data_IF_085663930962
#
_entry.id   IF_085663930962
#
_cell.length_a   1.000
_cell.length_b   1.000
_cell.length_c   1.000
_cell.angle_alpha   90.00
_cell.angle_beta   90.00
_cell.angle_gamma   90.00
#
_symmetry.space_group_name_H-M   'P 1'
#
loop_
_entity.id
_entity.type
_entity.pdbx_description
1 polymer ?
#
# COMPACT_ATOMS: atom_id res chain seq x y z
N UNK A 1 2.72 4.22 15.31
CA UNK A 1 1.32 4.30 15.12
C UNK A 1 1.27 3.14 16.50
N UNK A 2 -0.21 2.81 16.02
CA UNK A 2 -0.93 1.76 16.98
C UNK A 2 -0.37 0.47 16.64
N UNK A 3 0.55 0.17 17.04
CA UNK A 3 1.48 -1.32 16.76
C UNK A 3 1.25 -2.60 17.82
N UNK A 4 0.74 -2.24 19.29
CA UNK A 4 0.16 -2.84 19.83
C UNK A 4 -1.45 -2.92 20.84
N UNK A 5 -1.73 -3.66 20.52
CA UNK A 5 -2.99 -4.06 21.08
C UNK A 5 -2.61 -4.51 22.52
N UNK A 6 -2.69 -4.47 23.54
CA UNK A 6 -2.11 -5.50 24.73
C UNK A 6 -0.72 -6.17 24.44
N UNK A 7 -0.97 -7.27 24.65
CA UNK A 7 0.46 -8.31 24.54
C UNK A 7 0.03 -8.79 22.59
N UNK A 8 -0.67 -8.37 22.24
CA UNK A 8 -0.68 -8.22 20.65
C UNK A 8 0.53 -7.46 19.86
N UNK A 9 1.57 -8.40 19.69
CA UNK A 9 2.19 -8.08 18.61
C UNK A 9 3.31 -8.78 17.28
N UNK A 10 2.82 -8.19 16.37
CA UNK A 10 3.39 -8.51 15.34
C UNK A 10 4.98 -9.33 15.32
N UNK A 11 6.03 -9.93 15.18
CA UNK A 11 7.23 -10.44 15.51
C UNK A 11 7.56 -10.00 13.63
N UNK A 12 8.41 -9.13 14.21
CA UNK A 12 9.37 -8.87 12.57
C UNK A 12 9.87 -10.19 12.04
N UNK A 13 10.26 -11.19 12.86
CA UNK A 13 10.83 -12.36 12.29
C UNK A 13 9.73 -13.12 11.82
N UNK A 14 8.50 -13.16 11.73
CA UNK A 14 7.74 -13.74 10.52
C UNK A 14 7.15 -13.35 9.80
N UNK A 15 6.94 -11.63 9.64
CA UNK A 15 6.62 -11.60 8.52
C UNK A 15 7.17 -12.23 7.10
N UNK A 16 7.55 -12.64 7.07
CA UNK A 16 8.38 -13.71 5.63
C UNK A 16 7.34 -15.10 5.56
N UNK A 17 7.13 -15.37 6.67
CA UNK A 17 5.41 -16.37 6.70
C UNK A 17 4.54 -15.90 7.15
N UNK A 18 4.11 -14.51 7.36
CA UNK A 18 2.62 -13.87 6.71
C UNK A 18 2.13 -13.99 5.85
N UNK A 19 0.78 -14.58 5.14
CA UNK A 19 0.13 -14.55 4.14
C UNK A 19 0.99 -13.28 3.39
N UNK A 20 0.65 -13.14 2.18
CA UNK A 20 0.70 -11.94 1.13
C UNK A 20 -0.49 -11.16 1.05
N UNK A 21 -1.75 -12.07 0.95
CA UNK A 21 -2.99 -11.18 1.02
C UNK A 21 -3.46 -10.77 2.52
N UNK A 22 -3.10 -11.07 3.52
CA UNK A 22 -2.57 -10.52 4.97
C UNK A 22 -1.89 -8.85 5.10
N UNK A 23 -1.04 -9.46 4.51
CA UNK A 23 0.00 -7.92 4.18
C UNK A 23 -0.90 -7.03 3.48
N UNK A 24 -1.45 -7.54 2.33
CA UNK A 24 -1.97 -6.57 1.83
C UNK A 24 -3.11 -5.88 2.35
N UNK A 25 -3.68 -6.79 2.84
CA UNK A 25 -5.40 -6.35 4.08
C UNK A 25 -4.63 -4.81 5.12
N UNK A 26 -3.59 -5.35 6.11
CA UNK A 26 -3.15 -4.02 6.59
C UNK A 26 -2.27 -3.34 5.25
N UNK A 27 -1.80 -3.51 4.37
CA UNK A 27 -1.34 -2.28 3.48
C UNK A 27 -2.07 -1.54 2.96
N UNK A 28 -3.49 -1.64 2.71
CA UNK A 28 -4.26 -0.75 2.19
C UNK A 28 -5.12 -0.39 3.26
N UNK A 29 -5.28 -0.19 4.26
CA UNK A 29 -4.96 0.73 5.98
C UNK A 29 -4.13 2.01 5.87
N UNK A 30 -2.72 0.85 5.48
CA UNK A 30 -1.72 1.49 6.19
C UNK A 30 -1.31 3.22 4.82
N UNK A 31 -1.54 2.76 3.76
CA UNK A 31 -1.69 3.14 2.52
C UNK A 31 -2.50 4.67 2.13
N UNK A 32 -4.03 4.15 2.35
CA UNK A 32 -5.29 4.98 3.14
C UNK A 32 -4.64 6.26 4.17
N UNK A 33 -4.04 6.21 4.72
CA UNK A 33 -3.60 6.93 6.13
C UNK A 33 -2.50 8.22 5.50
N UNK A 34 -1.63 7.55 4.90
CA UNK A 34 -0.91 8.05 4.19
C UNK A 34 -1.54 9.30 2.73
N UNK A 35 -2.70 8.66 1.68
CA UNK A 35 -2.96 9.03 1.02
C UNK A 35 -4.20 10.70 1.98
N UNK A 36 -4.53 10.69 2.99
CA UNK A 36 -5.63 11.38 3.71
C UNK A 36 -4.67 12.32 4.46
N UNK A 37 -4.14 11.61 5.03
CA UNK A 37 -2.63 12.66 5.77
C UNK A 37 -2.14 13.74 4.76
N UNK A 38 -1.85 13.17 3.21
CA UNK A 38 -0.87 14.43 2.23
C UNK A 38 -2.72 14.67 1.79
N UNK A 39 -4.03 14.69 1.21
CA UNK A 39 -4.98 15.45 1.46
C UNK A 39 -5.35 16.34 1.83
N UNK A 40 -5.65 15.81 2.98
CA UNK A 40 -5.76 17.14 4.30
C UNK A 40 -4.74 18.08 4.68
N UNK A 41 -3.52 17.81 4.23
CA UNK A 41 -2.28 18.61 4.92
C UNK A 41 -2.45 19.65 3.45
N UNK A 42 -2.84 19.18 2.46
CA UNK A 42 -2.89 20.09 1.04
C UNK A 42 -3.80 21.19 1.24
N UNK A 43 -4.95 20.12 1.60
CA UNK A 43 -6.21 20.64 1.39
C UNK A 43 -7.42 21.24 2.63
N UNK A 44 -6.68 21.71 3.83
CA UNK A 44 -6.51 21.66 4.95
C UNK A 44 -8.16 22.60 5.44
N UNK A 45 -8.74 23.05 4.45
CA UNK A 45 -10.12 24.15 4.81
C UNK A 45 -10.96 23.47 3.94
N UNK A 46 -10.88 22.17 3.04
CA UNK A 46 -12.26 21.75 2.50
C UNK A 46 -12.93 20.53 2.87
N UNK A 47 -13.85 21.01 2.67
CA UNK A 47 -15.20 19.82 2.79
C UNK A 47 -14.99 18.11 3.05
N UNK A 48 -15.13 17.47 3.75
CA UNK A 48 -14.90 16.25 3.86
C UNK A 48 -15.11 15.24 2.51
N UNK A 49 -16.58 15.91 1.74
CA UNK A 49 -16.83 15.39 0.33
C UNK A 49 -15.41 15.28 -0.91
N UNK A 50 -14.94 16.49 -0.73
CA UNK A 50 -14.27 16.92 -1.53
C UNK A 50 -12.50 16.10 -1.07
N UNK A 51 -11.89 16.55 -0.19
CA UNK A 51 -11.02 15.55 0.49
C UNK A 51 -11.03 13.85 0.33
N UNK A 52 -12.19 13.56 0.29
CA UNK A 52 -12.88 11.80 -0.17
C UNK A 52 -12.50 11.88 -1.55
N UNK A 53 -13.00 12.80 -2.64
CA UNK A 53 -13.29 12.75 -3.99
C UNK A 53 -11.64 12.61 -4.19
N UNK A 54 -10.58 13.76 -3.45
CA UNK A 54 -9.04 14.14 -4.13
C UNK A 54 -8.60 12.34 -3.84
N UNK A 55 -8.77 11.43 -2.69
CA UNK A 55 -8.44 10.71 -1.95
C UNK A 55 -8.68 9.53 -2.81
N UNK A 56 -9.75 8.88 -3.49
CA UNK A 56 -10.03 8.31 -3.82
C UNK A 56 -9.02 7.99 -5.46
N UNK A 57 -8.49 8.94 -6.02
CA UNK A 57 -7.50 9.21 -7.05
C UNK A 57 -6.65 8.30 -6.94
N UNK A 58 -5.85 8.49 -5.30
CA UNK A 58 -4.33 7.77 -4.88
C UNK A 58 -4.97 6.05 -4.83
N UNK A 59 -5.90 5.69 -4.41
CA UNK A 59 -6.00 4.41 -3.75
C UNK A 59 -6.77 3.27 -4.72
N UNK A 60 -7.70 4.27 -5.85
CA UNK A 60 -7.82 2.92 -6.82
C UNK A 60 -7.00 2.26 -7.32
N UNK A 61 -7.62 1.30 -7.38
CA UNK A 61 -6.52 -0.17 -8.20
C UNK A 61 -5.59 -0.28 -9.49
N UNK A 62 -6.04 0.76 -10.29
CA UNK A 62 -5.55 1.49 -11.40
C UNK A 62 -4.37 1.40 -10.74
N UNK A 63 -4.69 3.12 -10.38
CA UNK A 63 -3.93 3.86 -10.10
C UNK A 63 -2.43 3.55 -8.73
N UNK A 64 -2.92 2.49 -8.11
CA UNK A 64 -1.74 1.47 -7.31
C UNK A 64 -1.20 0.35 -8.07
N UNK A 65 -1.63 -0.05 -9.47
CA UNK A 65 -0.65 -0.90 -10.06
C UNK A 65 -0.08 0.19 -10.94
N UNK A 66 -0.36 1.49 -11.69
CA UNK A 66 0.43 2.01 -11.90
C UNK A 66 1.54 2.68 -10.91
N UNK A 67 1.47 3.19 -9.90
CA UNK A 67 2.32 3.51 -9.31
C UNK A 67 3.36 2.36 -8.64
N UNK A 68 3.18 0.94 -8.32
CA UNK A 68 4.47 -0.14 -7.77
C UNK A 68 5.12 -0.38 -9.37
N UNK A 69 4.39 -0.37 -10.50
CA UNK A 69 5.26 -0.63 -11.73
C UNK A 69 6.46 0.76 -11.70
N UNK A 70 5.97 2.40 -11.67
CA UNK A 70 6.68 4.00 -11.50
C UNK A 70 7.87 3.47 -10.73
N UNK A 71 7.44 2.77 -9.40
CA UNK A 71 8.18 2.88 -8.23
C UNK A 71 9.72 1.60 -9.04
N UNK A 72 9.29 0.42 -9.15
CA UNK A 72 10.39 -0.62 -10.03
C UNK A 72 11.37 0.04 -11.06
N UNK A 73 10.72 0.55 -12.37
CA UNK A 73 11.00 0.89 -13.25
C UNK A 73 12.43 2.53 -12.65
N UNK A 74 11.92 3.03 -11.71
CA UNK A 74 12.94 4.37 -11.23
C UNK A 74 13.56 3.62 -9.81
N UNK A 75 13.60 2.66 -9.85
CA UNK A 75 14.63 1.85 -8.72
C UNK A 75 14.51 2.34 -7.48
N UNK A 76 13.11 2.77 -7.22
CA UNK A 76 12.82 3.27 -5.75
C UNK A 76 13.31 1.92 -4.68
N UNK A 77 11.91 0.93 -5.04
CA UNK A 77 12.12 -0.73 -4.96
C UNK A 77 13.01 -1.34 -5.31
N UNK A 78 14.34 -2.47 -4.47
CA UNK A 78 14.88 -3.21 -5.00
C UNK A 78 14.26 -4.47 -5.39
N UNK A 79 15.15 -5.33 -5.83
CA UNK A 79 14.68 -6.86 -5.89
C UNK A 79 13.68 -7.65 -5.14
N UNK A 80 14.34 -7.47 -3.79
CA UNK A 80 13.33 -8.11 -2.40
C UNK A 80 12.40 -7.21 -2.26
N UNK A 81 11.85 -6.04 -2.03
CA UNK A 81 10.49 -5.71 -2.41
C UNK A 81 9.45 -5.84 -3.62
N UNK A 82 10.29 -5.62 -4.83
CA UNK A 82 9.65 -6.42 -5.74
C UNK A 82 9.12 -7.69 -5.74
N UNK A 83 9.96 -8.77 -5.35
CA UNK A 83 9.55 -10.06 -5.33
C UNK A 83 8.27 -10.42 -4.23
N UNK A 84 8.17 -9.60 -3.26
CA UNK A 84 6.84 -9.44 -2.45
C UNK A 84 6.48 -8.53 -3.08
N UNK A 85 6.35 -7.59 -4.15
CA UNK A 85 5.07 -7.30 -4.97
C UNK A 85 3.88 -8.29 -6.17
N UNK A 86 5.61 -8.85 -6.41
CA UNK A 86 5.04 -10.11 -7.25
C UNK A 86 4.17 -11.56 -6.55
N UNK A 87 4.78 -11.69 -5.23
CA UNK A 87 3.67 -12.67 -4.66
C UNK A 87 2.54 -11.68 -4.24
N UNK A 88 1.93 -10.92 -3.54
CA UNK A 88 1.42 -10.50 -4.02
C UNK A 88 0.31 -10.41 -4.67
N UNK A 89 0.62 -10.37 -6.04
CA UNK A 89 -0.10 -10.05 -7.52
C UNK A 89 -0.68 -11.41 -7.53
N UNK A 90 0.42 -12.21 -7.45
CA UNK A 90 -0.14 -13.92 -7.47
C UNK A 90 -1.18 -14.60 -6.51
N UNK A 91 -0.88 -14.19 -5.46
CA UNK A 91 -2.12 -14.07 -4.11
C UNK A 91 -3.12 -12.91 -4.55
N UNK A 92 -3.59 -12.86 -5.27
CA UNK A 92 -4.84 -12.03 -5.33
C UNK A 92 -5.69 -13.11 -5.68
N UNK A 93 -7.00 -13.02 -5.38
CA UNK A 93 -8.20 -13.63 -5.84
C UNK A 93 -9.22 -13.55 -5.94
N UNK A 94 -10.60 -13.38 -6.74
CA UNK A 94 -11.67 -12.76 -6.70
C UNK A 94 -11.65 -11.47 -6.71
N UNK A 95 -11.39 -11.14 -8.05
CA UNK A 95 -11.33 -9.53 -8.78
C UNK A 95 -13.13 -8.95 -8.35
N UNK A 96 -12.97 -7.77 -8.62
CA UNK A 96 -14.43 -7.67 -8.45
C UNK A 96 -15.25 -7.54 -9.90
N UNK A 97 -16.40 -8.39 -10.42
CA UNK A 97 -16.83 -8.54 -11.47
C UNK A 97 -16.40 -7.20 -12.78
N UNK A 98 -16.47 -6.08 -12.64
CA UNK A 98 -15.87 -5.37 -13.15
C UNK A 98 -14.45 -4.65 -13.47
N UNK A 99 -13.55 -4.89 -12.49
CA UNK A 99 -12.24 -4.50 -12.14
C UNK A 99 -11.27 -5.13 -13.38
N UNK A 100 -10.59 -4.65 -13.96
CA UNK A 100 -9.24 -5.50 -14.57
C UNK A 100 -8.48 -6.32 -13.96
N UNK A 101 -8.71 -7.59 -13.92
CA UNK A 101 -7.70 -8.49 -13.38
C UNK A 101 -6.51 -8.30 -13.46
N UNK A 102 -5.74 -7.57 -14.37
CA UNK A 102 -4.48 -7.33 -14.39
C UNK A 102 -3.88 -6.01 -13.49
N UNK A 103 -4.57 -5.23 -13.07
CA UNK A 103 -4.74 -3.98 -12.17
C UNK A 103 -4.88 -3.99 -10.90
N UNK A 104 -6.08 -5.31 -10.56
CA UNK A 104 -6.64 -5.51 -9.55
C UNK A 104 -5.47 -6.29 -8.73
N UNK A 105 -4.87 -7.24 -9.85
CA UNK A 105 -3.70 -7.99 -8.99
C UNK A 105 -2.36 -7.26 -8.69
N UNK A 106 -2.25 -6.43 -9.63
CA UNK A 106 -0.92 -5.25 -8.96
C UNK A 106 -1.25 -4.68 -8.18
N UNK A 107 -2.71 -3.91 -7.89
CA UNK A 107 -3.05 -3.23 -6.40
C UNK A 107 -2.67 -4.48 -5.53
N UNK A 108 -2.96 -5.26 -5.53
CA UNK A 108 -2.68 -6.04 -4.41
C UNK A 108 -0.83 -6.08 -4.25
N UNK A 109 -0.76 -6.72 -5.44
CA UNK A 109 1.19 -6.47 -4.83
C UNK A 109 1.84 -5.33 -4.30
N UNK A 110 1.20 -3.91 -4.41
CA UNK A 110 1.37 -2.94 -3.71
C UNK A 110 0.92 -2.85 -2.63
N UNK A 111 -0.26 -3.45 -1.97
CA UNK A 111 -0.33 -3.27 -0.73
C UNK A 111 0.13 -4.17 0.24
N UNK A 112 0.59 -5.17 -0.40
CA UNK A 112 1.22 -6.74 -0.11
C UNK A 112 2.76 -5.88 0.45
N UNK A 113 3.14 -5.23 -0.24
CA UNK A 113 4.77 -4.99 0.04
C UNK A 113 4.31 -3.21 0.99
N UNK A 114 3.07 -2.41 0.99
CA UNK A 114 3.25 -1.27 1.73
C UNK A 114 3.09 -1.91 3.31
N UNK A 115 2.17 -3.33 3.21
CA UNK A 115 1.97 -3.83 4.66
C UNK A 115 3.36 -4.57 5.61
N UNK A 116 3.75 -4.99 4.32
CA UNK A 116 5.63 -5.81 4.26
C UNK A 116 6.42 -4.83 5.37
N UNK A 117 6.37 -3.71 4.63
CA UNK A 117 7.02 -2.43 5.14
C UNK A 117 6.57 -1.69 6.45
N UNK A 118 5.36 -2.06 6.74
CA UNK A 118 4.85 -1.56 8.03
C UNK A 118 5.06 -2.34 9.16
N UNK A 119 5.13 -3.88 8.52
CA UNK A 119 5.54 -4.65 9.99
C UNK A 119 6.90 -5.04 10.32
N UNK A 120 7.89 -4.90 9.35
CA UNK A 120 8.99 -4.29 9.22
C UNK A 120 9.64 -2.99 10.43
N UNK A 121 8.53 -2.58 10.47
CA UNK A 121 8.89 -1.01 10.98
C UNK A 121 9.67 0.29 9.99
N UNK A 122 9.95 -0.99 8.70
CA UNK A 122 10.73 0.23 8.16
C UNK A 122 9.98 1.59 7.57
N UNK A 123 9.67 2.40 8.29
CA UNK A 123 9.02 3.80 8.03
C UNK A 123 9.51 4.64 7.35
N UNK A 124 10.57 4.77 6.91
CA UNK A 124 11.54 5.47 6.10
C UNK A 124 11.75 5.23 4.79
N UNK A 125 11.46 3.90 4.10
CA UNK A 125 11.45 3.51 2.66
C UNK A 125 9.53 3.74 2.68
N UNK A 126 8.90 3.20 3.66
CA UNK A 126 7.22 3.84 3.36
C UNK A 126 7.06 5.56 3.30
N UNK A 127 8.00 6.30 3.94
CA UNK A 127 7.82 8.02 3.50
C UNK A 127 8.25 8.17 2.50
N UNK A 128 9.89 7.44 1.72
CA UNK A 128 10.03 7.52 0.35
C UNK A 128 9.24 7.39 -0.70
N UNK A 129 8.69 6.18 -0.49
CA UNK A 129 7.31 5.60 -1.09
C UNK A 129 6.27 6.06 -1.41
N UNK A 130 5.75 6.64 -0.42
CA UNK A 130 4.60 7.87 -0.05
C UNK A 130 5.25 9.20 -0.74
N UNK A 131 6.32 9.76 -0.46
CA UNK A 131 6.53 11.33 -1.49
C UNK A 131 7.01 10.81 -2.86
N UNK A 132 7.42 9.99 -3.17
CA UNK A 132 7.67 9.43 -4.78
C UNK A 132 5.65 9.56 -5.36
N UNK A 133 5.05 8.80 -4.64
CA UNK A 133 3.73 8.69 -5.39
C UNK A 133 2.42 9.68 -5.57
N UNK A 134 2.87 10.44 -3.94
CA UNK A 134 1.80 11.76 -3.73
C UNK A 134 2.36 12.59 -4.65
N UNK A 135 2.50 12.77 -5.41
CA UNK A 135 2.94 14.17 -6.03
C UNK A 135 1.91 14.73 -6.77
#
# INVERSE_FOLDING_TARGET
MVENIGDLALSQDDVNCINTLALAYIGDCIWEIYVRNYVLAKNKFSKVNKLHLLSTKYVKAKTQADMVKTLKENNIIDENMWDIVLRGRNSATNPPKNANVQEYNYATGFEALIGYLYIKKNYSKLDEIAQFCLK
#
